data_IF_757141545508
#
_entry.id   IF_757141545508
#
_cell.length_a   1.000
_cell.length_b   1.000
_cell.length_c   1.000
_cell.angle_alpha   90.00
_cell.angle_beta   90.00
_cell.angle_gamma   90.00
#
_symmetry.space_group_name_H-M   'P 1'
#
loop_
_entity.id
_entity.type
_entity.pdbx_description
1 polymer ?
#
# COMPACT_ATOMS: atom_id res chain seq x y z
N UNK A 1 -12.52 11.15 28.17
CA UNK A 1 -11.44 10.62 28.87
C UNK A 1 -11.76 9.27 27.53
N UNK A 2 -11.06 8.55 26.33
CA UNK A 2 -9.47 9.51 25.94
C UNK A 2 -9.60 8.62 24.46
N UNK A 3 -9.09 9.55 23.61
CA UNK A 3 -8.66 9.22 22.87
C UNK A 3 -8.76 8.11 21.87
N UNK A 4 -9.42 7.57 20.55
CA UNK A 4 -9.89 6.53 19.93
C UNK A 4 -8.66 7.20 19.08
N UNK A 5 -7.60 6.51 19.26
CA UNK A 5 -6.35 7.13 18.13
C UNK A 5 -6.70 6.18 16.52
N UNK A 6 -7.13 7.51 16.01
CA UNK A 6 -7.01 7.31 13.87
C UNK A 6 -6.18 7.24 13.68
N UNK A 7 -5.74 5.75 12.88
CA UNK A 7 -5.01 5.27 12.58
C UNK A 7 -4.98 5.76 11.30
N UNK A 8 -4.57 7.15 11.14
CA UNK A 8 -5.01 7.71 9.14
C UNK A 8 -3.60 8.03 8.94
N UNK A 9 -2.79 7.54 8.21
CA UNK A 9 -2.06 7.95 6.94
C UNK A 9 -3.10 7.60 5.47
N UNK A 10 -4.43 7.73 5.71
CA UNK A 10 -4.71 8.01 4.33
C UNK A 10 -5.15 9.34 4.48
N UNK A 11 -4.88 9.95 3.08
CA UNK A 11 -5.43 11.18 2.74
C UNK A 11 -7.38 11.28 2.63
N UNK A 12 -7.61 11.65 4.03
CA UNK A 12 -8.86 12.37 3.98
C UNK A 12 -9.81 12.33 2.97
N UNK A 13 -10.94 11.72 2.63
CA UNK A 13 -11.36 12.05 1.56
C UNK A 13 -12.40 13.35 1.34
N UNK A 14 -11.87 13.97 -0.04
CA UNK A 14 -12.28 15.18 0.00
C UNK A 14 -11.26 16.34 0.12
N UNK A 15 -10.25 15.47 -0.02
CA UNK A 15 -8.61 16.31 0.55
C UNK A 15 -7.95 16.87 -0.39
N UNK A 16 -8.45 16.04 -1.49
CA UNK A 16 -7.60 16.32 -3.05
C UNK A 16 -9.03 16.38 -3.83
N UNK A 17 -8.85 17.45 -4.78
CA UNK A 17 -9.55 17.85 -5.70
C UNK A 17 -9.88 16.17 -6.91
N UNK A 18 -10.93 16.26 -7.10
CA UNK A 18 -11.60 14.89 -8.16
C UNK A 18 -10.55 14.64 -9.14
N UNK A 19 -10.16 16.03 -9.55
CA UNK A 19 -8.88 15.69 -11.08
C UNK A 19 -7.62 15.32 -10.78
N UNK A 20 -6.96 15.47 -9.87
CA UNK A 20 -5.74 14.61 -9.01
C UNK A 20 -6.03 13.49 -8.65
N UNK A 21 -7.52 12.88 -8.08
CA UNK A 21 -7.79 12.03 -7.93
C UNK A 21 -7.71 10.99 -8.93
N UNK A 22 -8.41 11.74 -9.73
CA UNK A 22 -8.64 10.82 -10.93
C UNK A 22 -7.65 10.64 -11.87
N UNK A 23 -6.52 11.42 -12.09
CA UNK A 23 -5.42 11.62 -12.48
C UNK A 23 -4.30 9.85 -11.85
N UNK A 24 -4.01 10.40 -10.65
CA UNK A 24 -3.04 9.66 -9.84
C UNK A 24 -3.94 8.17 -9.67
N UNK A 25 -5.05 8.16 -10.41
CA UNK A 25 -5.99 6.59 -9.96
C UNK A 25 -5.53 6.07 -11.20
N UNK A 26 -5.27 6.89 -12.30
CA UNK A 26 -5.20 6.25 -13.82
C UNK A 26 -3.60 5.73 -14.06
N UNK A 27 -3.09 6.71 -13.55
CA UNK A 27 -1.45 6.56 -13.15
C UNK A 27 -1.58 5.05 -12.38
N UNK A 28 -1.91 4.86 -11.83
CA UNK A 28 -2.26 3.57 -10.73
C UNK A 28 -2.43 2.71 -11.54
N UNK A 29 -3.75 2.53 -11.60
CA UNK A 29 -4.51 1.47 -12.83
C UNK A 29 -3.70 1.15 -14.50
N UNK A 30 -2.67 2.05 -14.67
CA UNK A 30 -1.66 1.82 -15.55
C UNK A 30 -0.54 0.72 -14.99
N UNK A 31 0.04 1.15 -14.15
CA UNK A 31 0.89 0.58 -13.27
C UNK A 31 0.43 -1.15 -13.20
N UNK A 32 -0.14 -1.36 -12.47
CA UNK A 32 -1.01 -2.27 -11.49
C UNK A 32 -1.28 -3.81 -13.40
N UNK A 33 -1.81 -2.67 -14.70
CA UNK A 33 -1.95 -3.51 -15.75
C UNK A 33 -0.65 -3.69 -16.06
N UNK A 34 0.57 -3.29 -16.53
CA UNK A 34 1.76 -3.62 -16.63
C UNK A 34 2.47 -4.42 -15.73
N UNK A 35 2.34 -4.96 -14.78
CA UNK A 35 2.88 -5.46 -13.79
C UNK A 35 2.24 -6.82 -13.69
N UNK A 36 0.52 -6.81 -13.77
CA UNK A 36 -0.54 -7.84 -14.21
C UNK A 36 0.32 -8.44 -15.50
N UNK A 37 0.43 -8.13 -16.51
CA UNK A 37 0.61 -8.56 -18.11
C UNK A 37 2.03 -9.06 -17.91
N UNK A 38 3.27 -8.35 -16.82
CA UNK A 38 4.05 -9.61 -17.35
C UNK A 38 4.44 -10.35 -16.18
N UNK A 39 3.64 -10.65 -15.08
CA UNK A 39 3.43 -11.68 -14.50
C UNK A 39 2.51 -13.10 -14.92
N UNK A 40 1.77 -12.93 -16.12
CA UNK A 40 1.60 -14.11 -16.91
C UNK A 40 2.27 -14.69 -17.27
N UNK A 41 3.35 -14.50 -17.17
CA UNK A 41 5.09 -15.09 -17.88
C UNK A 41 5.55 -15.94 -16.52
N UNK A 42 5.13 -15.48 -15.12
CA UNK A 42 6.02 -15.82 -14.33
C UNK A 42 5.28 -16.92 -13.51
N UNK A 43 4.23 -17.56 -13.91
CA UNK A 43 3.23 -18.36 -13.39
C UNK A 43 3.55 -19.79 -12.76
N UNK A 44 4.47 -19.70 -12.00
CA UNK A 44 4.33 -20.85 -11.29
C UNK A 44 4.02 -21.07 -10.47
N UNK A 45 3.25 -22.03 -9.71
CA UNK A 45 2.25 -22.29 -8.46
C UNK A 45 3.19 -22.07 -7.24
N UNK A 46 4.63 -22.08 -7.19
CA UNK A 46 5.21 -21.77 -5.78
C UNK A 46 5.69 -20.15 -5.90
N UNK A 47 5.39 -19.75 -7.14
CA UNK A 47 5.74 -18.24 -6.86
C UNK A 47 4.46 -17.07 -6.37
N UNK A 48 3.64 -18.01 -7.04
CA UNK A 48 2.09 -17.20 -6.90
C UNK A 48 1.90 -17.19 -4.66
N UNK A 49 2.10 -18.76 -4.40
CA UNK A 49 2.42 -18.73 -3.29
C UNK A 49 2.94 -17.53 -2.43
N UNK A 50 4.47 -17.29 -3.02
CA UNK A 50 5.25 -17.27 -2.05
C UNK A 50 4.77 -15.28 -2.48
N UNK A 51 4.59 -14.57 -3.33
CA UNK A 51 4.33 -13.10 -3.72
C UNK A 51 2.77 -12.81 -2.71
N UNK A 52 2.06 -13.90 -2.37
CA UNK A 52 1.03 -13.73 -1.16
C UNK A 52 1.28 -14.04 -0.23
N UNK A 53 1.91 -15.09 0.17
CA UNK A 53 2.49 -14.62 1.67
C UNK A 53 3.35 -13.34 2.25
N UNK A 54 4.22 -12.63 0.90
CA UNK A 54 4.84 -11.34 1.33
C UNK A 54 3.72 -10.42 1.29
N UNK A 55 2.70 -10.54 0.54
CA UNK A 55 1.59 -9.27 0.58
C UNK A 55 1.04 -9.17 1.85
N UNK A 56 0.94 -10.97 2.45
CA UNK A 56 0.46 -10.83 3.62
C UNK A 56 1.96 -10.46 4.89
N UNK A 57 2.74 -10.77 4.77
CA UNK A 57 4.12 -10.62 5.52
C UNK A 57 4.08 -8.43 5.80
N UNK A 58 4.30 -8.24 4.17
CA UNK A 58 3.88 -6.59 4.64
C UNK A 58 2.97 -5.46 5.31
N UNK A 59 1.87 -6.01 4.70
CA UNK A 59 0.31 -5.49 5.43
C UNK A 59 0.66 -6.07 7.14
N UNK A 60 0.84 -6.88 7.75
CA UNK A 60 1.17 -7.05 9.27
C UNK A 60 2.40 -5.95 9.33
N UNK A 61 3.38 -5.77 8.62
CA UNK A 61 4.76 -5.21 8.99
C UNK A 61 4.29 -3.20 9.17
N UNK A 62 3.13 -3.17 7.71
CA UNK A 62 2.75 -2.07 7.90
C UNK A 62 1.64 -1.75 9.01
N UNK A 63 0.95 -2.54 9.91
CA UNK A 63 0.49 -2.31 10.85
C UNK A 63 1.61 -1.64 12.45
N UNK A 64 2.75 -2.38 12.14
CA UNK A 64 3.85 -1.72 12.90
C UNK A 64 3.61 -0.63 12.66
N UNK A 65 3.29 0.36 13.20
CA UNK A 65 3.55 1.91 13.39
C UNK A 65 3.75 2.78 14.59
N UNK A 66 5.22 3.45 14.20
CA UNK A 66 5.36 4.20 15.27
C UNK A 66 5.14 5.64 15.51
N UNK A 67 4.55 6.15 16.49
CA UNK A 67 3.80 7.66 16.61
C UNK A 67 5.34 8.56 16.11
N UNK A 68 5.16 9.28 14.99
CA UNK A 68 5.85 10.74 14.90
C UNK A 68 5.43 11.75 15.40
N UNK A 69 5.72 12.64 15.86
CA UNK A 69 5.31 14.07 16.42
C UNK A 69 4.56 15.19 15.58
N UNK A 70 3.60 15.31 16.12
CA UNK A 70 2.36 16.52 15.15
C UNK A 70 1.48 15.78 14.46
N UNK A 71 1.25 14.19 14.88
CA UNK A 71 -0.29 13.43 14.85
C UNK A 71 -0.04 12.68 13.69
N UNK A 72 1.36 12.58 12.99
CA UNK A 72 1.58 11.58 11.83
C UNK A 72 2.05 10.26 12.11
N UNK A 73 1.87 9.33 11.64
CA UNK A 73 2.49 7.64 11.82
C UNK A 73 3.48 7.46 10.94
N UNK A 74 4.37 7.11 11.37
CA UNK A 74 5.84 6.91 10.46
C UNK A 74 5.22 5.35 10.36
N UNK A 75 5.14 4.54 9.45
CA UNK A 75 5.03 2.86 9.04
C UNK A 75 6.16 2.64 8.25
N UNK A 76 6.16 0.78 8.35
CA UNK A 76 7.20 0.17 7.31
C UNK A 76 6.26 0.58 5.79
N UNK A 77 7.13 1.03 4.86
CA UNK A 77 7.27 0.97 3.40
C UNK A 77 7.88 -0.26 2.73
N UNK A 78 7.01 -1.25 2.98
CA UNK A 78 7.03 -2.70 2.30
C UNK A 78 7.47 -2.69 1.08
N UNK A 79 8.20 -1.65 -0.21
CA UNK A 79 8.99 -1.67 -0.65
C UNK A 79 9.72 -2.09 -0.70
N UNK A 80 11.09 -2.05 0.03
CA UNK A 80 12.32 -3.06 0.59
C UNK A 80 12.24 -4.45 0.91
N UNK A 81 11.25 -4.75 1.12
CA UNK A 81 11.31 -6.13 1.57
C UNK A 81 10.25 -6.92 0.05
N UNK A 82 9.83 -6.21 -0.82
CA UNK A 82 9.43 -7.17 -1.91
C UNK A 82 10.21 -7.12 -2.85
N UNK A 83 11.02 -7.06 -2.85
CA UNK A 83 12.57 -7.37 -3.63
C UNK A 83 12.69 -8.93 -3.84
#
# INVERSE_FOLDING_TARGET
MVFVYNFNMHVPDGFINAQVSAATGIISLGTLWAYIRNAKNLVADKLIALTGMMSALIFVLQMINFPIAAGTSGHLLGGALAV
#
